data_IF_115628045071
#
_entry.id   IF_115628045071
#
_cell.length_a   1.000
_cell.length_b   1.000
_cell.length_c   1.000
_cell.angle_alpha   90.00
_cell.angle_beta   90.00
_cell.angle_gamma   90.00
#
_symmetry.space_group_name_H-M   'P 1'
#
loop_
_entity.id
_entity.type
_entity.pdbx_description
1 polymer ?
#
# COMPACT_ATOMS: atom_id res chain seq x y z
N UNK A 1 9.38 41.38 -20.30
CA UNK A 1 8.35 40.43 -20.34
C UNK A 1 9.47 39.47 -19.44
N UNK A 2 9.66 38.95 -18.28
CA UNK A 2 9.98 38.22 -16.92
C UNK A 2 9.88 36.90 -17.42
N UNK A 3 10.27 36.01 -17.86
CA UNK A 3 11.04 34.52 -17.76
C UNK A 3 10.06 33.52 -16.72
N UNK A 4 9.71 32.74 -17.89
CA UNK A 4 8.92 31.27 -17.24
C UNK A 4 10.07 30.92 -16.37
N UNK A 5 9.45 31.04 -14.76
CA UNK A 5 9.92 30.45 -13.95
C UNK A 5 8.88 29.93 -12.86
N UNK A 6 8.38 29.44 -13.13
CA UNK A 6 6.75 28.90 -12.14
C UNK A 6 6.84 27.38 -12.11
N UNK A 7 7.73 26.75 -12.47
CA UNK A 7 6.85 25.10 -12.56
C UNK A 7 8.18 24.26 -11.99
N UNK A 8 9.20 24.42 -11.12
CA UNK A 8 10.59 23.75 -10.70
C UNK A 8 9.78 23.27 -9.39
N UNK A 9 9.12 23.27 -8.66
CA UNK A 9 8.53 22.78 -7.10
C UNK A 9 8.68 21.15 -7.78
N UNK A 10 9.82 20.61 -6.83
CA UNK A 10 9.71 19.35 -6.82
C UNK A 10 8.94 18.20 -6.06
N UNK A 11 7.95 18.03 -6.20
CA UNK A 11 6.99 17.25 -5.72
C UNK A 11 7.65 15.89 -5.38
N UNK A 12 8.03 16.21 -3.65
CA UNK A 12 8.50 14.55 -3.11
C UNK A 12 7.11 14.22 -2.70
N UNK A 13 7.35 12.56 -2.37
CA UNK A 13 6.02 11.86 -2.26
C UNK A 13 6.36 11.17 -0.61
N UNK A 14 6.44 11.71 0.08
CA UNK A 14 6.10 10.64 1.62
C UNK A 14 5.51 9.43 1.96
N UNK A 15 5.16 8.44 2.32
CA UNK A 15 4.54 7.38 2.45
C UNK A 15 4.61 7.58 4.03
N UNK A 16 3.03 7.81 4.56
CA UNK A 16 2.41 7.09 5.85
C UNK A 16 1.92 5.83 5.98
N UNK A 17 2.62 4.49 6.90
CA UNK A 17 2.22 4.13 7.39
C UNK A 17 0.71 4.41 8.15
N UNK A 18 -0.51 3.94 7.60
CA UNK A 18 -1.70 3.90 8.12
C UNK A 18 -2.21 2.98 9.05
N UNK A 19 -1.47 1.72 8.97
CA UNK A 19 -1.96 0.44 9.72
C UNK A 19 -1.53 -0.56 9.53
N UNK A 20 -1.70 -1.35 10.21
CA UNK A 20 -0.90 -3.02 10.25
C UNK A 20 -2.15 -3.61 10.66
N UNK A 21 -2.46 -4.73 9.58
CA UNK A 21 -3.35 -5.95 10.44
C UNK A 21 -3.20 -7.03 9.77
N UNK A 22 -3.17 -8.01 10.74
CA UNK A 22 -2.85 -9.44 10.82
C UNK A 22 -4.54 -10.46 10.31
N UNK A 23 -4.44 -10.95 9.26
CA UNK A 23 -5.70 -11.42 8.40
C UNK A 23 -4.89 -13.22 8.73
N UNK A 24 -5.53 -13.81 9.65
CA UNK A 24 -4.98 -15.32 9.42
C UNK A 24 -6.70 -16.12 8.78
N UNK A 25 -6.19 -16.59 7.70
CA UNK A 25 -7.13 -17.35 6.70
C UNK A 25 -7.68 -18.56 6.98
N UNK A 26 -7.16 -19.24 7.88
CA UNK A 26 -7.54 -20.46 8.62
C UNK A 26 -8.69 -20.19 9.56
N UNK A 27 -9.11 -19.17 10.53
CA UNK A 27 -10.30 -18.68 10.91
C UNK A 27 -11.48 -18.67 9.98
N UNK A 28 -11.14 -18.16 8.76
CA UNK A 28 -12.20 -18.19 7.40
C UNK A 28 -12.79 -19.09 6.76
N UNK A 29 -14.29 -18.90 6.77
CA UNK A 29 -15.21 -19.51 6.46
C UNK A 29 -14.94 -20.02 4.80
N UNK A 30 -14.96 -21.29 4.70
CA UNK A 30 -14.44 -21.64 3.34
C UNK A 30 -14.66 -20.79 1.79
N UNK A 31 -16.30 -20.66 2.06
CA UNK A 31 -16.43 -19.79 0.65
C UNK A 31 -15.93 -18.26 0.88
N UNK A 32 -15.43 -18.02 2.00
CA UNK A 32 -14.37 -16.31 1.79
C UNK A 32 -13.01 -16.58 1.34
N UNK A 33 -12.71 -17.97 0.82
CA UNK A 33 -11.01 -18.26 0.76
C UNK A 33 -10.94 -17.81 -0.31
N UNK A 34 -10.44 -16.91 -0.87
CA UNK A 34 -10.00 -16.19 -2.62
C UNK A 34 -9.17 -17.47 -2.92
N UNK A 35 -9.09 -17.91 -4.34
CA UNK A 35 -8.57 -18.94 -5.17
C UNK A 35 -6.95 -18.42 -5.14
N UNK A 36 -6.27 -17.37 -4.61
CA UNK A 36 -5.22 -16.56 -4.98
C UNK A 36 -4.89 -16.77 -3.07
N UNK A 37 -4.27 -18.45 -3.00
CA UNK A 37 -3.61 -18.95 -2.10
C UNK A 37 -1.90 -18.91 -2.25
N UNK A 38 -1.53 -17.34 -1.99
CA UNK A 38 0.20 -17.53 -1.85
C UNK A 38 0.44 -18.51 -0.32
N UNK A 39 1.09 -19.14 -0.29
CA UNK A 39 1.44 -19.89 0.50
C UNK A 39 2.66 -19.19 1.14
N UNK A 40 3.74 -18.61 0.84
CA UNK A 40 4.58 -18.02 1.54
C UNK A 40 4.96 -16.82 0.36
N UNK A 41 4.84 -15.34 0.32
CA UNK A 41 5.12 -14.78 -0.44
C UNK A 41 5.06 -13.19 0.22
N UNK A 42 5.54 -12.17 -0.88
CA UNK A 42 5.04 -10.71 -0.68
C UNK A 42 4.57 -10.43 -1.80
N UNK A 43 3.29 -9.39 -1.25
CA UNK A 43 2.27 -8.58 -2.32
C UNK A 43 1.91 -7.54 -2.18
N UNK A 44 2.33 -6.91 -3.44
CA UNK A 44 1.52 -5.24 -3.34
C UNK A 44 0.47 -5.48 -4.28
N UNK A 45 -0.87 -4.75 -2.88
CA UNK A 45 -2.14 -4.23 -3.51
C UNK A 45 -2.42 -2.67 -3.58
N UNK A 46 -2.78 -2.34 -4.63
CA UNK A 46 -2.90 -0.73 -4.72
C UNK A 46 -4.56 -0.87 -4.97
N UNK A 47 -5.53 0.47 -4.04
CA UNK A 47 -6.32 0.48 -3.62
C UNK A 47 -7.17 1.90 -4.52
N UNK A 48 -5.99 3.05 -3.97
CA UNK A 48 -6.17 4.21 -4.89
C UNK A 48 -4.92 4.05 -5.24
N UNK A 49 -5.04 5.41 -6.43
CA UNK A 49 -3.55 6.02 -6.81
C UNK A 49 -2.39 6.60 -5.63
N UNK A 50 -3.44 7.08 -4.79
CA UNK A 50 -2.71 7.31 -3.01
C UNK A 50 -2.34 6.19 -2.52
N UNK A 51 -3.13 5.35 -2.36
CA UNK A 51 -2.80 4.10 -0.93
C UNK A 51 -2.85 2.71 -1.94
N UNK A 52 -1.65 2.21 -1.07
CA UNK A 52 -1.62 0.78 -1.16
C UNK A 52 -0.52 -0.21 -0.14
N UNK A 53 -1.21 -1.69 0.20
CA UNK A 53 -0.57 -2.52 0.63
C UNK A 53 0.43 -2.89 0.65
N UNK A 54 1.38 -3.47 1.58
CA UNK A 54 1.99 -4.30 1.45
C UNK A 54 1.27 -5.85 2.41
N UNK A 55 1.69 -7.31 1.84
CA UNK A 55 1.34 -7.85 2.52
C UNK A 55 2.24 -8.97 2.03
N UNK A 56 2.24 -9.04 3.64
CA UNK A 56 3.42 -10.67 4.15
C UNK A 56 2.49 -11.82 4.23
N UNK A 57 3.04 -12.96 3.23
CA UNK A 57 1.98 -14.49 3.39
C UNK A 57 3.12 -15.42 3.75
N UNK A 58 2.20 -15.44 5.25
CA UNK A 58 3.44 -16.73 6.15
C UNK A 58 1.78 -17.77 6.23
N UNK A 59 2.07 -18.83 5.45
CA UNK A 59 0.88 -20.00 5.61
C UNK A 59 0.36 -19.75 6.12
N UNK A 60 -1.24 -18.90 5.53
CA UNK A 60 -2.22 -18.56 5.66
C UNK A 60 -2.42 -17.11 6.83
N UNK A 61 -1.33 -17.19 7.38
CA UNK A 61 -1.45 -15.84 8.19
C UNK A 61 -0.73 -14.77 6.87
N UNK A 62 -1.51 -13.93 6.88
CA UNK A 62 -1.53 -12.54 6.37
C UNK A 62 -1.26 -11.47 6.94
N UNK A 63 0.28 -10.55 6.67
CA UNK A 63 0.36 -9.53 7.57
C UNK A 63 0.25 -8.12 6.88
N UNK A 64 -0.71 -7.35 6.69
CA UNK A 64 -0.80 -6.24 5.66
C UNK A 64 -0.13 -5.09 6.34
N UNK A 65 0.17 -4.30 5.67
CA UNK A 65 1.22 -3.25 6.21
C UNK A 65 0.66 -1.98 4.68
N UNK A 66 -0.44 -1.25 5.75
CA UNK A 66 -0.92 -0.14 4.52
C UNK A 66 -0.53 1.46 4.63
N UNK A 67 -0.26 1.55 3.37
CA UNK A 67 0.55 3.09 3.03
C UNK A 67 -0.47 3.95 2.55
N UNK A 68 -0.13 5.10 2.60
CA UNK A 68 -0.99 6.30 2.14
C UNK A 68 0.75 7.34 1.49
N UNK A 69 0.39 7.53 0.15
CA UNK A 69 1.38 8.53 -0.58
C UNK A 69 0.68 10.09 -0.10
N UNK A 70 1.24 10.73 0.41
CA UNK A 70 1.13 11.90 0.94
C UNK A 70 2.21 12.81 0.07
N UNK A 71 1.42 13.61 -1.05
CA UNK A 71 2.35 15.05 -1.98
C UNK A 71 2.59 15.78 -0.94
N UNK A 72 3.95 16.32 -0.71
CA UNK A 72 4.34 18.02 -0.32
C UNK A 72 4.64 18.80 -1.08
N UNK A 73 4.15 20.37 -0.90
CA UNK A 73 5.15 21.02 -2.25
C UNK A 73 5.81 21.71 -1.51
N UNK A 74 7.40 21.89 -1.54
CA UNK A 74 8.51 22.30 -0.79
C UNK A 74 7.81 24.17 -1.21
N UNK A 75 7.40 24.64 -0.17
CA UNK A 75 7.55 26.84 -0.29
C UNK A 75 9.10 26.82 -0.43
#
# INVERSE_FOLDING_TARGET
>A
MKKANMFNQLKYYKYRLEGVAVNNRWRRKPFTRSDNWVIFGFSKRWFMPMQFEYAIHLFGIDIGFWFRKISRIKK
#
